data_IF_868500031944
#
_entry.id   IF_868500031944
#
_cell.length_a   1.000
_cell.length_b   1.000
_cell.length_c   1.000
_cell.angle_alpha   90.00
_cell.angle_beta   90.00
_cell.angle_gamma   90.00
#
_symmetry.space_group_name_H-M   'P 1'
#
loop_
_entity.id
_entity.type
_entity.pdbx_description
1 polymer ?
#
# COMPACT_ATOMS: atom_id res chain seq x y z
N UNK A 1 13.94 -18.16 -17.69
CA UNK A 1 12.82 -18.83 -18.34
C UNK A 1 11.93 -17.60 -18.87
N UNK A 2 11.16 -17.39 -19.54
CA UNK A 2 10.43 -16.05 -19.32
C UNK A 2 8.77 -17.04 -19.83
N UNK A 3 8.16 -16.15 -19.60
CA UNK A 3 6.57 -16.64 -19.69
C UNK A 3 6.15 -15.26 -20.03
N UNK A 4 4.85 -15.56 -21.13
CA UNK A 4 4.71 -14.43 -21.90
C UNK A 4 2.85 -15.08 -22.42
N UNK A 5 2.42 -13.99 -23.00
CA UNK A 5 1.02 -14.43 -23.39
C UNK A 5 1.00 -14.09 -25.02
N UNK A 6 0.31 -14.94 -26.06
CA UNK A 6 0.21 -14.90 -27.24
C UNK A 6 -1.12 -15.10 -27.81
N UNK A 7 -1.73 -14.93 -28.86
CA UNK A 7 -2.93 -15.06 -29.88
C UNK A 7 -2.37 -15.53 -31.14
N UNK A 8 -1.65 -17.25 -31.07
CA UNK A 8 -1.76 -17.66 -31.97
C UNK A 8 -2.55 -18.91 -31.96
N UNK A 9 -3.58 -18.95 -31.76
CA UNK A 9 -4.58 -20.22 -31.82
C UNK A 9 -6.11 -19.62 -32.20
N UNK A 10 -6.41 -18.24 -31.71
CA UNK A 10 -7.72 -17.56 -31.60
C UNK A 10 -7.96 -17.33 -30.29
N UNK A 11 -7.15 -17.44 -29.26
CA UNK A 11 -7.08 -17.04 -28.38
C UNK A 11 -6.05 -16.81 -27.63
N UNK A 12 -6.33 -15.74 -26.26
CA UNK A 12 -4.92 -15.60 -25.67
C UNK A 12 -4.66 -17.15 -24.69
N UNK A 13 -3.65 -17.45 -24.53
CA UNK A 13 -3.15 -18.82 -24.05
C UNK A 13 -1.31 -17.61 -23.16
N UNK A 14 -1.25 -18.49 -22.49
CA UNK A 14 0.14 -18.48 -21.40
C UNK A 14 1.21 -19.24 -21.99
N UNK A 15 1.71 -18.64 -22.45
CA UNK A 15 3.56 -19.26 -22.93
C UNK A 15 4.83 -19.16 -22.19
N UNK A 16 5.29 -20.50 -22.03
CA UNK A 16 6.74 -20.85 -21.75
C UNK A 16 7.63 -20.63 -22.49
N UNK A 17 8.66 -19.97 -22.34
CA UNK A 17 10.36 -20.52 -22.92
C UNK A 17 11.17 -20.47 -21.75
N UNK A 18 11.54 -21.64 -22.20
CA UNK A 18 12.97 -22.22 -20.48
C UNK A 18 14.17 -22.75 -22.33
N UNK A 19 15.04 -22.48 -22.00
CA UNK A 19 16.85 -22.98 -22.71
C UNK A 19 16.62 -23.97 -23.04
N UNK A 20 15.61 -25.19 -22.72
CA UNK A 20 15.38 -26.13 -23.48
C UNK A 20 14.38 -26.49 -24.97
N UNK A 21 13.49 -25.77 -24.07
CA UNK A 21 12.37 -25.82 -25.01
C UNK A 21 11.42 -24.26 -25.47
N UNK A 22 10.95 -24.00 -26.55
CA UNK A 22 10.36 -22.54 -26.48
C UNK A 22 8.33 -22.84 -27.04
N UNK A 23 7.73 -21.78 -26.33
CA UNK A 23 6.41 -22.25 -26.88
C UNK A 23 5.79 -23.12 -26.38
N UNK A 24 5.96 -23.43 -25.03
CA UNK A 24 5.47 -24.38 -24.37
C UNK A 24 4.12 -24.06 -23.87
N UNK A 25 2.59 -23.89 -24.55
CA UNK A 25 1.53 -23.62 -23.70
C UNK A 25 1.38 -24.13 -22.63
N UNK A 26 0.99 -23.86 -21.25
CA UNK A 26 0.67 -24.13 -20.29
C UNK A 26 -0.65 -23.83 -20.23
N UNK A 27 -1.60 -23.41 -19.88
CA UNK A 27 -2.95 -23.00 -19.76
C UNK A 27 -4.06 -23.77 -20.87
N UNK A 28 -3.62 -23.84 -21.90
CA UNK A 28 -4.45 -24.56 -22.98
C UNK A 28 -5.97 -24.66 -22.80
N UNK A 29 -6.57 -24.01 -22.63
CA UNK A 29 -7.64 -23.68 -22.28
C UNK A 29 -8.60 -22.81 -23.72
N UNK A 30 -10.09 -22.88 -23.79
CA UNK A 30 -10.52 -21.79 -24.85
C UNK A 30 -11.24 -20.47 -23.93
N UNK A 31 -10.24 -20.29 -22.77
CA UNK A 31 -10.70 -19.23 -22.32
C UNK A 31 -9.52 -18.17 -22.70
N UNK A 32 -9.28 -16.92 -22.72
CA UNK A 32 -8.42 -15.91 -22.38
C UNK A 32 -7.56 -16.27 -21.13
N UNK A 33 -6.51 -15.92 -21.17
CA UNK A 33 -5.48 -15.68 -20.02
C UNK A 33 -4.25 -15.14 -20.56
N UNK A 34 -4.17 -14.09 -19.57
CA UNK A 34 -3.31 -12.91 -19.88
C UNK A 34 -3.19 -12.73 -18.83
N UNK A 35 -2.34 -11.51 -18.99
CA UNK A 35 -1.07 -11.07 -17.57
C UNK A 35 -0.59 -12.03 -16.88
N UNK A 36 -0.10 -13.09 -18.00
CA UNK A 36 1.28 -13.70 -16.45
C UNK A 36 2.27 -13.07 -16.37
N UNK A 37 2.83 -13.70 -14.81
CA UNK A 37 4.42 -13.29 -14.05
C UNK A 37 4.03 -14.81 -13.72
N UNK A 38 5.85 -14.82 -13.81
CA UNK A 38 6.90 -15.79 -13.06
C UNK A 38 6.83 -15.18 -11.50
N UNK A 39 7.01 -16.59 -10.77
CA UNK A 39 7.87 -15.66 -9.64
C UNK A 39 8.92 -15.59 -9.27
N UNK A 40 9.63 -15.43 -8.27
CA UNK A 40 10.86 -14.92 -8.23
C UNK A 40 11.83 -16.36 -8.35
N UNK A 41 11.58 -17.49 -7.95
CA UNK A 41 12.06 -18.96 -8.06
C UNK A 41 11.63 -19.32 -9.18
N UNK A 42 11.06 -18.84 -10.04
CA UNK A 42 10.69 -19.34 -11.53
C UNK A 42 9.53 -20.93 -11.08
N UNK A 43 9.26 -21.12 -10.19
CA UNK A 43 8.24 -22.08 -10.06
C UNK A 43 6.82 -22.15 -10.30
N UNK A 44 6.17 -20.91 -9.91
CA UNK A 44 4.56 -20.63 -10.12
C UNK A 44 4.65 -19.80 -11.40
N UNK A 45 3.58 -19.72 -11.91
CA UNK A 45 2.88 -18.97 -12.91
C UNK A 45 1.56 -18.36 -12.14
N UNK A 46 1.69 -16.78 -11.88
CA UNK A 46 0.21 -16.48 -11.45
C UNK A 46 -0.32 -15.42 -13.22
N UNK A 47 -1.45 -15.58 -13.52
CA UNK A 47 -2.21 -14.97 -14.33
C UNK A 47 -3.98 -14.66 -14.38
N UNK A 48 -3.84 -14.22 -15.45
CA UNK A 48 -5.72 -13.65 -15.14
C UNK A 48 -6.54 -14.49 -16.21
N UNK A 49 -7.47 -15.50 -15.72
CA UNK A 49 -8.47 -16.26 -17.19
C UNK A 49 -9.72 -15.90 -16.49
N UNK A 50 -10.57 -16.01 -18.19
CA UNK A 50 -11.78 -15.85 -17.63
C UNK A 50 -12.65 -17.04 -17.32
N UNK A 51 -12.08 -17.76 -17.45
CA UNK A 51 -12.74 -19.19 -17.74
C UNK A 51 -13.85 -19.51 -16.28
N UNK A 52 -14.20 -18.42 -15.50
CA UNK A 52 -14.97 -18.27 -14.72
C UNK A 52 -16.30 -17.18 -15.11
N UNK A 53 -16.61 -16.83 -16.17
CA UNK A 53 -16.98 -15.68 -16.72
C UNK A 53 -16.86 -14.26 -16.81
N UNK A 54 -16.00 -13.74 -15.70
CA UNK A 54 -15.12 -12.96 -15.73
C UNK A 54 -13.13 -12.95 -15.52
N UNK A 55 -12.74 -11.83 -15.80
CA UNK A 55 -11.06 -12.55 -15.12
C UNK A 55 -11.25 -12.63 -13.93
N UNK A 56 -10.40 -13.67 -13.51
CA UNK A 56 -10.37 -14.18 -11.69
C UNK A 56 -8.63 -14.47 -12.16
N UNK A 57 -8.28 -14.29 -10.66
CA UNK A 57 -6.41 -14.88 -10.53
C UNK A 57 -6.28 -16.31 -10.25
N UNK A 58 -5.41 -17.03 -11.40
CA UNK A 58 -5.12 -18.23 -11.15
C UNK A 58 -3.38 -18.57 -11.02
N UNK A 59 -3.06 -19.06 -10.18
CA UNK A 59 -1.45 -20.34 -9.62
C UNK A 59 -1.33 -21.37 -10.86
N UNK A 60 -0.44 -21.38 -11.19
CA UNK A 60 -0.11 -23.12 -11.75
C UNK A 60 1.46 -23.66 -11.81
N UNK A 61 2.05 -24.48 -11.40
CA UNK A 61 3.42 -24.67 -11.45
C UNK A 61 3.61 -24.34 -13.08
N UNK A 62 5.19 -24.58 -12.86
CA UNK A 62 5.23 -23.51 -14.60
C UNK A 62 5.65 -25.18 -15.31
N UNK A 63 5.20 -26.02 -14.83
CA UNK A 63 4.99 -27.32 -15.93
C UNK A 63 3.44 -27.25 -16.43
N UNK A 64 2.54 -26.43 -15.67
CA UNK A 64 1.16 -26.60 -16.02
C UNK A 64 0.34 -27.38 -14.95
N UNK A 65 0.85 -28.12 -13.80
CA UNK A 65 0.44 -28.50 -12.88
C UNK A 65 -0.37 -27.69 -11.92
N UNK A 66 -1.25 -28.26 -10.93
CA UNK A 66 -1.41 -27.59 -9.88
C UNK A 66 -2.11 -26.46 -9.91
N UNK A 67 -3.06 -26.05 -11.09
CA UNK A 67 -3.82 -24.92 -11.67
C UNK A 67 -4.94 -24.79 -10.47
N UNK A 68 -4.52 -23.59 -9.72
CA UNK A 68 -5.67 -23.10 -8.73
C UNK A 68 -6.43 -21.92 -8.38
N UNK A 69 -7.38 -21.72 -8.67
CA UNK A 69 -7.85 -20.40 -8.93
C UNK A 69 -8.03 -19.57 -7.47
N UNK A 70 -7.33 -18.67 -7.42
CA UNK A 70 -7.13 -17.78 -6.55
C UNK A 70 -8.53 -16.29 -6.08
N UNK A 71 -9.01 -15.77 -6.91
CA UNK A 71 -9.98 -15.08 -6.77
C UNK A 71 -11.38 -15.84 -7.28
N UNK A 72 -12.12 -15.14 -6.90
CA UNK A 72 -13.83 -15.53 -7.38
C UNK A 72 -14.78 -14.49 -7.32
N UNK A 73 -14.52 -12.73 -7.56
CA UNK A 73 -15.10 -12.11 -7.37
C UNK A 73 -15.82 -11.64 -8.04
N UNK A 74 -17.12 -10.65 -7.88
CA UNK A 74 -18.07 -10.51 -8.55
C UNK A 74 -17.62 -9.21 -10.25
N UNK A 75 -16.42 -9.10 -9.82
CA UNK A 75 -15.44 -8.01 -11.19
C UNK A 75 -14.31 -8.59 -11.55
N UNK A 76 -13.84 -8.08 -12.60
CA UNK A 76 -12.60 -8.41 -12.85
C UNK A 76 -11.54 -8.31 -12.39
N UNK A 77 -10.54 -9.16 -11.82
CA UNK A 77 -9.50 -9.18 -11.28
C UNK A 77 -8.15 -9.24 -12.37
N UNK A 78 -6.94 -8.71 -12.86
CA UNK A 78 -6.59 -8.23 -13.51
C UNK A 78 -4.98 -7.85 -12.93
N UNK A 79 -4.13 -7.25 -13.95
CA UNK A 79 -2.41 -7.30 -13.61
C UNK A 79 -1.85 -7.94 -11.92
N UNK A 80 -2.19 -9.05 -12.42
CA UNK A 80 -1.53 -9.57 -11.07
C UNK A 80 0.00 -9.52 -10.78
N UNK A 81 0.59 -9.10 -9.20
CA UNK A 81 1.98 -9.49 -9.51
C UNK A 81 2.35 -9.78 -8.05
N UNK A 82 3.24 -10.95 -7.72
CA UNK A 82 4.34 -11.16 -6.66
C UNK A 82 5.07 -10.42 -6.03
N UNK A 83 4.84 -10.67 -4.75
CA UNK A 83 5.53 -9.62 -3.82
C UNK A 83 7.20 -10.36 -3.83
N UNK A 84 8.56 -9.41 -3.84
CA UNK A 84 9.67 -10.46 -3.93
C UNK A 84 10.00 -11.89 -3.11
N UNK A 85 9.42 -11.51 -1.95
CA UNK A 85 9.49 -13.38 -1.21
C UNK A 85 8.00 -14.03 -2.16
N UNK A 86 7.61 -13.70 -2.54
CA UNK A 86 6.66 -14.65 -3.19
C UNK A 86 5.43 -14.87 -2.05
N UNK A 87 5.42 -14.30 -1.01
CA UNK A 87 4.24 -14.34 0.13
C UNK A 87 3.24 -13.52 -0.18
N UNK A 88 2.87 -12.87 -1.12
CA UNK A 88 1.85 -12.26 -1.29
C UNK A 88 1.73 -11.80 -3.01
N UNK A 89 0.45 -11.08 -3.58
CA UNK A 89 -0.30 -10.82 -5.06
C UNK A 89 -0.61 -9.65 -4.66
N UNK A 90 -0.72 -8.57 -4.92
CA UNK A 90 -1.02 -7.35 -5.69
C UNK A 90 -1.73 -7.60 -6.84
N UNK A 91 -2.87 -7.21 -7.26
CA UNK A 91 -3.75 -6.96 -7.84
C UNK A 91 -4.23 -5.78 -8.45
N UNK A 92 -5.20 -5.80 -9.63
CA UNK A 92 -6.29 -4.69 -9.61
C UNK A 92 -7.49 -5.78 -9.48
N UNK A 93 -8.40 -5.26 -9.00
CA UNK A 93 -9.95 -5.73 -9.42
C UNK A 93 -11.25 -4.48 -8.71
N UNK A 94 -12.27 -4.64 -10.32
CA UNK A 94 -13.36 -4.24 -10.71
C UNK A 94 -14.52 -4.69 -9.42
N UNK A 95 -14.06 -5.33 -8.33
CA UNK A 95 -15.40 -5.77 -7.76
C UNK A 95 -15.91 -4.51 -6.83
N UNK A 96 -15.71 -3.40 -6.97
CA UNK A 96 -16.37 -2.66 -6.39
C UNK A 96 -17.07 -1.30 -7.36
N UNK A 97 -16.85 -1.91 -8.60
CA UNK A 97 -17.27 -0.73 -9.43
C UNK A 97 -15.45 0.15 -10.48
N UNK A 98 -15.47 0.72 -9.62
CA UNK A 98 -14.05 1.38 -9.99
C UNK A 98 -12.72 0.26 -9.98
N UNK A 99 -11.84 0.60 -10.58
CA UNK A 99 -11.00 -0.31 -10.24
C UNK A 99 -9.70 0.02 -9.23
N UNK A 100 -9.41 -0.89 -8.30
CA UNK A 100 -8.38 -0.32 -7.30
C UNK A 100 -7.69 -1.53 -6.83
N UNK A 101 -6.66 -1.14 -6.42
CA UNK A 101 -5.17 -2.02 -5.64
C UNK A 101 -6.15 -2.96 -4.61
N UNK A 102 -5.72 -4.09 -4.62
CA UNK A 102 -5.83 -5.22 -4.19
C UNK A 102 -4.66 -5.67 -3.39
N UNK A 103 -4.75 -6.67 -2.39
CA UNK A 103 -3.69 -7.39 -1.74
C UNK A 103 -4.03 -8.49 -1.09
N UNK A 104 -3.71 -9.87 -1.60
CA UNK A 104 -3.68 -10.73 -0.76
C UNK A 104 -2.55 -11.76 -0.51
N UNK A 105 -2.51 -13.24 0.38
CA UNK A 105 -1.85 -14.19 0.34
C UNK A 105 -1.63 -14.66 -0.80
N UNK A 106 -0.31 -15.29 -0.98
CA UNK A 106 -0.24 -16.39 -2.29
C UNK A 106 -1.02 -17.30 -2.43
N UNK A 107 -1.37 -18.39 -1.17
CA UNK A 107 -2.60 -18.96 -1.42
C UNK A 107 -4.30 -18.52 -1.96
N UNK A 108 -4.29 -17.49 -1.91
CA UNK A 108 -5.37 -16.19 -2.03
C UNK A 108 -6.75 -16.11 -0.95
N UNK A 109 -5.90 -16.28 0.34
CA UNK A 109 -6.48 -15.93 1.59
C UNK A 109 -6.18 -14.48 2.27
N UNK A 110 -6.71 -14.19 2.61
CA UNK A 110 -6.85 -12.86 3.18
C UNK A 110 -6.88 -11.44 2.46
N UNK A 111 -7.98 -11.32 1.00
CA UNK A 111 -7.90 -10.23 0.29
C UNK A 111 -8.41 -9.07 0.76
N UNK A 112 -7.75 -7.90 0.55
CA UNK A 112 -7.57 -6.96 1.25
C UNK A 112 -7.49 -5.70 0.01
N UNK A 113 -9.05 -4.59 0.38
CA UNK A 113 -8.56 -3.54 -0.51
C UNK A 113 -7.68 -2.55 0.17
N UNK A 114 -6.37 -1.99 -1.00
CA UNK A 114 -5.74 -1.31 -0.29
C UNK A 114 -5.87 0.01 -0.95
N UNK A 115 -6.18 0.61 -2.58
CA UNK A 115 -6.99 1.72 -2.44
C UNK A 115 -8.26 2.31 -2.30
N UNK A 116 -8.77 3.44 -2.30
CA UNK A 116 -10.02 3.55 -2.26
C UNK A 116 -10.05 5.19 -2.92
N UNK A 117 -9.97 5.33 -3.75
CA UNK A 117 -10.16 6.16 -5.27
C UNK A 117 -11.83 7.10 -5.98
N UNK A 118 -11.55 7.88 -6.37
CA UNK A 118 -13.11 8.16 -6.89
C UNK A 118 -12.67 7.67 -8.63
N UNK A 119 -11.66 7.25 -8.87
CA UNK A 119 -11.53 6.56 -10.52
C UNK A 119 -10.24 5.68 -10.27
N UNK A 120 -9.36 5.08 -11.39
CA UNK A 120 -8.94 4.50 -11.71
C UNK A 120 -7.69 4.67 -10.85
N UNK A 121 -7.54 3.17 -9.68
CA UNK A 121 -5.65 2.86 -9.28
C UNK A 121 -6.05 1.61 -10.06
N UNK A 122 -4.89 0.97 -10.75
CA UNK A 122 -4.17 0.02 -11.22
C UNK A 122 -2.81 -0.34 -11.56
N UNK A 123 -2.16 -1.70 -12.64
CA UNK A 123 -1.13 -1.78 -12.80
C UNK A 123 -0.19 -2.16 -11.58
N UNK A 124 -0.87 -2.46 -10.73
CA UNK A 124 0.21 -2.19 -9.61
C UNK A 124 1.94 -3.14 -9.65
N UNK A 125 2.81 -2.60 -9.29
CA UNK A 125 4.17 -3.21 -8.90
C UNK A 125 5.09 -3.32 -7.72
N UNK A 126 5.68 -4.26 -7.12
CA UNK A 126 6.52 -4.32 -5.46
C UNK A 126 7.65 -3.52 -5.67
N UNK A 127 8.58 -2.75 -5.03
CA UNK A 127 9.66 -2.57 -5.11
C UNK A 127 10.28 -3.62 -4.54
N UNK A 128 11.60 -3.73 -5.24
CA UNK A 128 12.58 -5.28 -4.64
C UNK A 128 12.93 -5.76 -3.32
N UNK A 129 12.52 -4.58 -2.32
CA UNK A 129 12.50 -4.86 -0.86
C UNK A 129 11.11 -5.16 -0.62
N UNK A 130 9.97 -4.89 -1.22
CA UNK A 130 9.05 -5.71 -0.70
C UNK A 130 8.44 -4.64 -0.07
N UNK A 131 9.25 -2.97 0.19
CA UNK A 131 8.31 -2.19 1.63
C UNK A 131 7.17 -1.39 0.56
N UNK A 132 7.02 -1.25 -0.87
CA UNK A 132 6.36 -0.15 -1.20
C UNK A 132 5.73 -1.32 -2.61
N UNK A 133 4.74 -0.59 -2.90
CA UNK A 133 3.88 -0.58 -3.69
C UNK A 133 3.42 0.65 -4.81
N UNK A 134 4.26 0.14 -6.16
CA UNK A 134 3.76 1.07 -7.35
C UNK A 134 2.69 1.06 -8.09
N UNK A 135 1.69 1.96 -8.63
CA UNK A 135 1.06 1.65 -9.25
C UNK A 135 0.14 3.03 -10.10
N UNK A 136 -0.58 3.10 -10.97
CA UNK A 136 -1.05 4.00 -11.76
C UNK A 136 -2.22 4.14 -11.53
N UNK A 137 -2.39 6.03 -11.60
CA UNK A 137 -3.77 6.60 -10.80
C UNK A 137 -4.40 7.37 -11.76
N UNK A 138 -5.50 7.78 -11.87
CA UNK A 138 -6.04 8.84 -12.12
C UNK A 138 -7.36 9.75 -11.02
N UNK A 139 -6.88 9.46 -9.64
CA UNK A 139 -6.98 10.43 -8.77
C UNK A 139 -7.26 11.86 -8.82
N UNK A 140 -6.13 12.37 -9.77
CA UNK A 140 -5.83 14.08 -9.85
C UNK A 140 -6.17 14.41 -11.44
N UNK A 141 -6.68 13.62 -12.34
CA UNK A 141 -6.74 14.06 -13.41
C UNK A 141 -5.96 13.40 -14.63
N UNK A 142 -5.57 12.35 -15.01
CA UNK A 142 -4.76 12.16 -16.32
C UNK A 142 -4.36 11.06 -15.34
N UNK A 143 -3.63 9.90 -15.94
CA UNK A 143 -2.71 8.70 -15.27
C UNK A 143 -1.16 9.42 -14.97
N UNK A 144 -1.16 9.28 -13.67
CA UNK A 144 0.17 9.48 -13.15
C UNK A 144 0.46 8.33 -12.01
N UNK A 145 1.92 7.95 -11.82
CA UNK A 145 2.46 6.77 -10.98
C UNK A 145 2.37 7.37 -9.58
N UNK A 146 1.91 6.30 -8.53
CA UNK A 146 1.76 6.35 -6.69
C UNK A 146 2.47 5.28 -6.63
N UNK A 147 2.82 6.26 -5.16
CA UNK A 147 3.67 5.21 -4.54
C UNK A 147 2.71 4.72 -3.16
N UNK A 148 2.53 3.74 -2.64
CA UNK A 148 2.45 3.32 -1.11
C UNK A 148 3.02 2.24 -0.31
N UNK A 149 2.92 2.13 1.34
CA UNK A 149 3.78 1.53 2.00
C UNK A 149 2.88 0.25 1.52
N UNK A 150 3.30 -0.83 1.19
CA UNK A 150 2.90 -2.17 1.43
C UNK A 150 2.02 -2.84 2.48
N UNK A 151 2.41 -2.64 4.04
CA UNK A 151 2.00 -3.09 4.75
C UNK A 151 0.77 -2.29 5.31
N UNK A 152 0.91 -1.22 4.93
CA UNK A 152 -0.08 -0.08 5.46
C UNK A 152 -0.78 0.17 4.65
N UNK A 153 -0.68 0.10 3.09
CA UNK A 153 -1.42 0.64 2.37
C UNK A 153 -1.21 2.32 1.82
N UNK A 154 -2.01 3.07 0.93
CA UNK A 154 -1.87 4.60 0.85
C UNK A 154 -1.48 5.10 1.88
N UNK A 155 -0.07 5.59 1.94
CA UNK A 155 -0.34 6.81 3.29
C UNK A 155 -1.20 8.03 3.03
N UNK A 156 -2.12 8.29 3.46
CA UNK A 156 -3.05 9.61 3.09
C UNK A 156 -2.48 10.70 3.52
N UNK A 157 -1.15 11.18 3.01
CA UNK A 157 -1.12 12.95 3.13
C UNK A 157 -2.25 13.65 2.50
N UNK A 158 -3.31 13.34 2.75
CA UNK A 158 -4.49 14.54 2.42
C UNK A 158 -5.05 14.85 3.23
N UNK A 159 -4.93 14.57 4.93
CA UNK A 159 -6.07 16.09 5.92
C UNK A 159 -4.43 16.81 6.11
N UNK A 160 -4.80 18.15 5.56
CA UNK A 160 -3.88 19.06 6.40
C UNK A 160 -4.38 19.13 8.08
N UNK A 161 -5.60 18.23 8.48
CA UNK A 161 -5.60 18.14 10.25
C UNK A 161 -4.68 16.89 10.27
N UNK A 162 -3.92 16.20 9.67
CA UNK A 162 -2.80 15.21 9.79
C UNK A 162 -1.52 15.66 9.81
N UNK A 163 -1.41 16.60 8.90
CA UNK A 163 0.00 17.22 9.10
C UNK A 163 0.42 17.73 10.06
N UNK A 164 -0.99 18.80 10.10
CA UNK A 164 -0.95 19.96 11.70
C UNK A 164 -0.83 18.85 12.75
N UNK A 165 -1.66 17.54 13.00
CA UNK A 165 -1.01 16.26 14.38
C UNK A 165 0.00 16.35 14.22
N UNK A 166 0.64 15.58 13.55
CA UNK A 166 2.12 15.24 13.64
C UNK A 166 3.14 16.37 13.54
N UNK A 167 3.05 17.85 12.84
CA UNK A 167 3.92 18.75 13.41
C UNK A 167 3.69 19.33 14.70
N UNK A 168 2.81 19.46 15.31
CA UNK A 168 1.85 19.41 16.72
C UNK A 168 1.99 18.37 18.08
N UNK A 169 2.28 17.57 17.30
CA UNK A 169 2.65 16.08 18.42
C UNK A 169 4.13 15.75 18.78
N UNK A 170 4.84 16.16 17.82
CA UNK A 170 6.54 16.50 17.79
C UNK A 170 7.04 17.09 18.60
N UNK A 171 6.58 18.29 18.66
CA UNK A 171 7.46 19.96 19.12
C UNK A 171 6.57 20.26 20.33
N UNK A 172 5.48 20.13 20.37
CA UNK A 172 4.81 20.94 21.59
C UNK A 172 5.00 20.23 23.05
N UNK A 173 5.59 18.88 23.60
CA UNK A 173 5.65 19.02 24.61
C UNK A 173 6.97 19.36 25.34
N UNK A 174 8.07 19.98 24.10
CA UNK A 174 9.25 20.53 25.51
C UNK A 174 8.73 22.30 24.68
N UNK A 175 8.20 22.13 24.06
CA UNK A 175 7.79 23.76 23.58
C UNK A 175 6.85 24.51 25.15
N UNK A 176 5.72 23.76 25.06
CA UNK A 176 4.86 24.16 26.20
C UNK A 176 5.57 23.85 27.62
N UNK A 177 6.76 22.59 28.00
CA UNK A 177 7.04 22.36 29.17
C UNK A 177 7.92 23.94 29.17
N UNK A 178 8.43 24.19 28.17
CA UNK A 178 9.52 25.21 28.82
C UNK A 178 8.54 26.61 28.80
N UNK A 179 7.26 26.72 28.02
CA UNK A 179 6.80 28.18 28.08
C UNK A 179 5.96 27.84 29.64
N UNK A 180 5.86 26.96 30.24
CA UNK A 180 4.92 26.28 31.37
C UNK A 180 6.38 27.01 32.92
N UNK A 181 7.54 26.64 32.40
CA UNK A 181 8.73 26.76 32.95
C UNK A 181 9.43 28.34 33.29
N UNK A 182 9.33 28.87 31.95
CA UNK A 182 9.12 30.65 32.28
C UNK A 182 7.79 31.58 32.95
N UNK A 183 6.57 30.39 32.70
CA UNK A 183 5.26 31.70 33.51
C UNK A 183 5.58 30.76 35.06
N UNK A 184 5.88 30.15 35.00
CA UNK A 184 6.51 29.41 36.60
C UNK A 184 7.63 30.66 37.21
N UNK A 185 8.46 30.90 36.59
CA UNK A 185 9.50 31.96 36.91
C UNK A 185 9.49 33.10 37.22
N UNK A 186 8.43 33.70 35.98
CA UNK A 186 8.41 35.27 35.67
C UNK A 186 6.79 35.13 37.01
N UNK A 187 6.12 34.17 37.64
CA UNK A 187 5.26 34.48 38.37
C UNK A 187 5.62 34.32 39.92
N UNK A 188 7.09 33.65 39.98
CA UNK A 188 7.80 33.80 41.44
C UNK A 188 8.22 34.54 41.67
N UNK A 189 8.89 35.47 40.54
CA UNK A 189 9.73 36.07 40.69
C UNK A 189 8.72 37.49 41.00
N UNK A 190 7.54 37.66 40.36
CA UNK A 190 6.55 38.98 40.53
C UNK A 190 5.93 38.87 42.06
N UNK A 191 5.86 37.41 42.60
CA UNK A 191 5.49 36.97 44.14
C UNK A 191 6.24 37.76 44.94
N UNK A 192 7.52 37.39 44.56
CA UNK A 192 8.73 37.02 45.72
C UNK A 192 9.04 38.70 45.72
N UNK A 193 8.73 39.92 44.69
CA UNK A 193 9.37 40.93 44.50
C UNK A 193 7.51 41.60 45.52
N UNK A 194 6.79 41.16 44.67
CA UNK A 194 6.04 41.80 45.71
C UNK A 194 5.63 41.69 46.87
N UNK A 195 5.69 40.74 47.83
CA UNK A 195 6.05 40.03 48.86
C UNK A 195 7.16 40.86 49.48
N UNK A 196 8.68 41.01 48.68
CA UNK A 196 9.37 42.02 49.50
C UNK A 196 8.92 43.11 49.65
N UNK A 197 8.36 43.91 48.79
CA UNK A 197 7.90 45.36 48.91
C UNK A 197 6.96 45.68 50.03
N UNK A 198 5.98 44.47 50.47
CA UNK A 198 4.63 44.59 51.00
C UNK A 198 5.80 44.56 52.21
N UNK A 199 6.69 43.42 52.93
CA UNK A 199 6.68 42.85 54.28
C UNK A 199 8.42 43.64 54.33
N UNK A 200 9.39 44.31 53.59
CA UNK A 200 10.74 44.78 53.82
C UNK A 200 9.88 45.84 54.88
N UNK A 201 9.51 46.89 54.47
CA UNK A 201 8.91 48.24 54.58
C UNK A 201 8.36 48.24 56.37
N UNK A 202 7.71 46.81 56.60
CA UNK A 202 7.43 47.07 57.89
C UNK A 202 7.92 46.72 59.04
N UNK A 203 9.15 45.93 58.87
CA UNK A 203 10.29 45.82 60.02
C UNK A 203 10.99 46.75 60.15
N UNK A 204 11.13 47.95 59.69
CA UNK A 204 11.19 49.58 60.11
C UNK A 204 10.28 49.99 60.90
N UNK A 205 9.27 49.57 61.10
CA UNK A 205 8.07 50.67 62.05
C UNK A 205 7.96 49.76 63.16
N UNK A 206 8.36 48.38 63.37
CA UNK A 206 8.08 47.59 64.36
C UNK A 206 8.85 47.36 65.55
N UNK A 207 10.18 47.59 65.52
CA UNK A 207 11.19 48.29 66.40
C UNK A 207 12.07 49.22 66.64
N UNK A 208 10.54 50.29 67.16
CA UNK A 208 11.06 51.34 67.62
C UNK A 208 10.55 50.97 69.10
#
# INVERSE_FOLDING_TARGET
MLVYQNFDTGNWEVLLNTAAQAKINLSNHPAADIHPRLNRGATHVLFASNRAGNFDLYVMKVDGSNLTQLTASAGDDVNPVWSPDGSKIAFESYRDGQPEIYVMNADGSNQTRLTVSPDFDGMPTWSPDGQTIAFSSRRTGGYRIYTMDAATGPTKFSDLHTLIAFLLHGHLRETLFILVLILIMIYGLMLYTYLRLIFIPLHKYLFQ
#
